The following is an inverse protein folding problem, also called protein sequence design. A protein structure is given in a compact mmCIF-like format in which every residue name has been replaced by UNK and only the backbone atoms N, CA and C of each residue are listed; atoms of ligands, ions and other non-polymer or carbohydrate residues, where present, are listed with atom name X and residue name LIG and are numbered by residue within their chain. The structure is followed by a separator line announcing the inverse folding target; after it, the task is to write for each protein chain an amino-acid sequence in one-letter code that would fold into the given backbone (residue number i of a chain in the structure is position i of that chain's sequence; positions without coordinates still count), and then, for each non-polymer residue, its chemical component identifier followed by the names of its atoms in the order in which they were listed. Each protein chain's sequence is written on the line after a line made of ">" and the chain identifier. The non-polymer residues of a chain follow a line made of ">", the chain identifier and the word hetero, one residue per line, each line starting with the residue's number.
data_IF_851480618112
#
_entry.id   IF_851480618112
#
_cell.length_a   1.000
_cell.length_b   1.000
_cell.length_c   1.000
_cell.angle_alpha   90.00
_cell.angle_beta   90.00
_cell.angle_gamma   90.00
#
_symmetry.space_group_name_H-M   'P 1'
#
loop_
_entity.id
_entity.type
_entity.pdbx_description
1 polymer ?
#
# COMPACT_ATOMS: atom_id res chain seq x y z
N UNK A 1 -20.79 36.32 -1.22
CA UNK A 1 -20.51 34.68 -1.97
C UNK A 1 -21.07 34.88 -3.48
N UNK A 2 -19.73 34.94 -4.52
CA UNK A 2 -20.34 34.98 -5.83
C UNK A 2 -20.26 33.64 -6.24
N UNK A 3 -21.44 33.56 -6.90
CA UNK A 3 -21.86 31.98 -7.45
C UNK A 3 -21.00 32.48 -8.97
N UNK A 4 -20.13 31.45 -9.75
CA UNK A 4 -20.17 31.26 -10.64
C UNK A 4 -20.81 30.71 -11.77
N UNK A 5 -21.74 31.69 -11.60
CA UNK A 5 -22.92 31.64 -13.14
C UNK A 5 -22.40 31.02 -14.23
N UNK A 6 -21.56 31.08 -14.89
CA UNK A 6 -21.09 30.49 -16.48
C UNK A 6 -21.34 28.72 -16.42
N UNK A 7 -20.14 28.33 -15.41
CA UNK A 7 -20.75 26.81 -15.19
C UNK A 7 -22.22 26.26 -15.15
N UNK A 8 -22.87 26.22 -14.48
CA UNK A 8 -24.67 25.86 -14.89
C UNK A 8 -25.30 26.74 -15.83
N UNK A 9 -24.97 26.88 -16.88
CA UNK A 9 -25.18 27.74 -18.25
C UNK A 9 -24.39 26.58 -19.66
N UNK A 10 -23.56 26.16 -18.97
CA UNK A 10 -23.07 24.74 -20.05
C UNK A 10 -24.27 23.63 -20.31
N UNK A 11 -23.97 23.32 -21.49
CA UNK A 11 -24.66 21.91 -21.57
C UNK A 11 -24.25 20.79 -20.59
N UNK A 12 -25.07 19.43 -20.70
CA UNK A 12 -24.36 18.85 -19.79
C UNK A 12 -23.75 18.16 -19.82
N UNK A 13 -23.09 17.73 -20.93
CA UNK A 13 -22.15 16.82 -21.49
C UNK A 13 -20.80 17.85 -21.04
N UNK A 14 -20.51 19.24 -21.41
CA UNK A 14 -19.44 19.75 -21.17
C UNK A 14 -19.47 19.80 -19.21
N UNK A 15 -20.59 19.86 -18.71
CA UNK A 15 -20.55 19.80 -17.00
C UNK A 15 -20.10 18.47 -16.92
N UNK A 16 -20.48 17.63 -17.29
CA UNK A 16 -20.16 15.77 -16.91
C UNK A 16 -18.44 15.92 -17.73
N UNK A 17 -17.84 16.28 -18.32
CA UNK A 17 -16.39 15.98 -19.11
C UNK A 17 -15.90 17.03 -17.55
N UNK A 18 -16.07 17.98 -17.79
CA UNK A 18 -15.60 19.04 -16.53
C UNK A 18 -15.40 18.54 -15.35
N UNK A 19 -16.11 17.61 -14.69
CA UNK A 19 -16.62 16.91 -13.54
C UNK A 19 -15.46 15.71 -13.92
N UNK A 20 -15.46 14.89 -14.91
CA UNK A 20 -14.54 13.31 -15.26
C UNK A 20 -13.17 14.18 -15.33
N UNK A 21 -12.98 15.49 -15.78
CA UNK A 21 -11.61 15.67 -15.71
C UNK A 21 -11.06 16.62 -14.38
N UNK A 22 -11.64 16.16 -13.09
CA UNK A 22 -11.56 17.01 -11.51
C UNK A 22 -10.98 15.92 -10.92
N UNK A 23 -10.86 14.33 -11.49
CA UNK A 23 -10.85 13.46 -10.92
C UNK A 23 -9.25 13.31 -11.04
N UNK A 24 -8.37 13.36 -9.74
CA UNK A 24 -7.16 12.63 -9.46
C UNK A 24 -6.67 11.71 -8.61
N UNK A 25 -5.81 10.80 -9.30
CA UNK A 25 -5.04 10.15 -8.76
C UNK A 25 -4.96 10.23 -7.37
N UNK A 26 -4.71 9.83 -6.05
CA UNK A 26 -4.41 9.80 -4.91
C UNK A 26 -4.60 8.40 -4.16
N UNK A 27 -3.82 8.61 -2.71
CA UNK A 27 -3.77 7.84 -1.98
C UNK A 27 -4.77 7.55 -0.68
N UNK A 28 -5.52 6.37 -0.59
CA UNK A 28 -6.49 6.58 0.36
C UNK A 28 -6.34 5.62 1.22
N UNK A 29 -5.90 5.93 2.64
CA UNK A 29 -5.49 5.23 3.47
C UNK A 29 -6.86 4.56 4.35
N UNK A 30 -6.81 2.80 4.19
CA UNK A 30 -7.72 2.16 4.77
C UNK A 30 -7.40 1.60 5.86
N UNK A 31 -7.32 1.55 7.06
CA UNK A 31 -6.96 0.87 8.00
C UNK A 31 -8.26 0.52 8.95
N UNK A 32 -7.89 -0.98 9.74
CA UNK A 32 -9.03 -1.36 10.66
C UNK A 32 -7.53 -1.31 12.12
N UNK A 33 -8.72 -1.08 13.11
CA UNK A 33 -8.64 -0.72 14.53
C UNK A 33 -9.05 -2.00 15.28
N UNK A 34 -8.76 -2.64 16.08
CA UNK A 34 -9.26 -3.34 16.84
C UNK A 34 -9.21 -2.44 18.37
N UNK A 35 -10.89 -2.90 18.81
CA UNK A 35 -11.42 -2.18 20.03
C UNK A 35 -10.90 -3.21 21.10
N UNK A 36 -9.89 -2.73 21.89
CA UNK A 36 -9.56 -3.67 22.99
C UNK A 36 -9.01 -5.15 22.98
N UNK A 37 -7.93 -4.92 22.60
CA UNK A 37 -7.21 -6.05 22.94
C UNK A 37 -7.57 -7.59 22.50
N UNK A 38 -7.06 -8.08 21.46
CA UNK A 38 -7.12 -9.57 20.88
C UNK A 38 -8.58 -10.40 21.25
N UNK A 39 -9.51 -9.90 22.09
CA UNK A 39 -11.19 -10.60 22.45
C UNK A 39 -11.93 -10.34 21.94
N UNK A 40 -12.80 -8.81 21.64
CA UNK A 40 -13.46 -8.26 21.22
C UNK A 40 -14.12 -9.01 20.08
N UNK A 41 -13.03 -9.31 19.32
CA UNK A 41 -13.18 -9.55 17.46
C UNK A 41 -14.18 -8.14 16.75
N UNK A 42 -14.30 -7.16 17.34
CA UNK A 42 -14.54 -5.51 17.05
C UNK A 42 -13.57 -4.56 16.38
N UNK A 43 -14.00 -4.85 14.94
CA UNK A 43 -13.27 -4.28 13.97
C UNK A 43 -13.35 -3.08 13.91
N UNK A 44 -12.94 -1.76 13.82
CA UNK A 44 -13.10 -0.70 13.87
C UNK A 44 -12.63 -0.35 12.24
N UNK A 45 -13.38 0.51 10.81
CA UNK A 45 -12.86 1.34 9.93
C UNK A 45 -12.60 2.62 10.20
N UNK A 46 -11.34 2.72 9.79
CA UNK A 46 -10.53 4.43 9.77
C UNK A 46 -9.98 4.77 8.81
N UNK A 47 -9.95 5.79 8.33
CA UNK A 47 -9.68 6.87 7.47
C UNK A 47 -9.48 7.92 7.71
N UNK A 48 -7.70 8.41 7.75
CA UNK A 48 -7.60 9.73 7.74
C UNK A 48 -7.70 10.69 6.59
N UNK A 49 -7.90 9.99 5.34
CA UNK A 49 -8.15 10.77 4.25
C UNK A 49 -9.37 11.46 4.00
N UNK A 50 -9.37 12.60 3.92
CA UNK A 50 -10.22 13.49 3.46
C UNK A 50 -11.05 13.10 2.09
N UNK A 51 -12.34 13.08 2.53
CA UNK A 51 -13.61 13.31 1.67
C UNK A 51 -13.04 13.99 0.28
N UNK A 52 -12.94 13.60 -1.02
CA UNK A 52 -12.80 14.45 -1.96
C UNK A 52 -13.16 16.02 -2.26
N UNK A 53 -12.68 16.98 -2.47
CA UNK A 53 -13.25 18.50 -2.91
C UNK A 53 -14.27 18.34 -4.06
N UNK A 54 -14.11 17.37 -4.84
CA UNK A 54 -15.31 17.12 -5.90
C UNK A 54 -16.60 17.16 -5.16
N UNK A 55 -16.73 16.10 -4.45
CA UNK A 55 -17.61 15.48 -3.18
C UNK A 55 -18.69 17.03 -2.67
N UNK A 56 -17.89 17.97 -2.01
CA UNK A 56 -18.06 19.44 -1.78
C UNK A 56 -18.51 19.69 -2.78
N UNK A 57 -18.39 20.39 -3.91
CA UNK A 57 -18.43 21.19 -4.57
C UNK A 57 -19.97 21.78 -4.82
N UNK A 58 -20.77 20.51 -5.30
CA UNK A 58 -22.26 20.60 -5.31
C UNK A 58 -22.77 19.41 -5.63
N UNK A 59 -24.41 19.14 -5.66
CA UNK A 59 -24.94 18.16 -5.71
C UNK A 59 -24.65 17.29 -6.87
N UNK A 60 -24.77 18.08 -8.05
CA UNK A 60 -24.05 17.45 -9.43
C UNK A 60 -23.16 16.69 -9.08
N UNK A 61 -22.06 17.25 -9.03
CA UNK A 61 -20.72 16.99 -8.62
C UNK A 61 -20.27 15.16 -7.69
N UNK A 62 -21.57 15.48 -6.78
CA UNK A 62 -21.63 14.24 -5.92
C UNK A 62 -22.41 12.77 -6.52
N UNK A 63 -23.45 13.45 -7.83
CA UNK A 63 -24.66 12.37 -8.41
C UNK A 63 -23.79 11.94 -9.68
N UNK A 64 -22.47 12.71 -9.79
CA UNK A 64 -22.22 12.23 -11.11
C UNK A 64 -21.59 10.96 -11.16
N UNK A 65 -21.42 10.09 -10.26
CA UNK A 65 -20.76 8.59 -9.73
C UNK A 65 -19.32 8.51 -9.91
N UNK A 66 -18.35 9.77 -9.51
CA UNK A 66 -17.27 9.60 -10.03
C UNK A 66 -16.37 8.89 -8.87
N UNK A 67 -16.89 8.67 -7.48
CA UNK A 67 -16.74 7.64 -6.31
C UNK A 67 -17.38 7.34 -5.73
N UNK A 68 -17.53 6.20 -5.27
CA UNK A 68 -18.25 5.38 -4.36
C UNK A 68 -17.90 5.26 -3.64
N UNK A 69 -19.10 5.16 -2.26
CA UNK A 69 -18.62 4.51 -0.51
C UNK A 69 -18.62 2.67 -0.67
N UNK A 70 -17.15 2.62 0.07
CA UNK A 70 -16.65 1.46 -0.11
C UNK A 70 -16.44 0.90 1.34
N UNK A 71 -16.01 -0.40 1.49
CA UNK A 71 -15.26 -0.64 2.78
C UNK A 71 -15.93 -0.90 3.98
N UNK A 72 -17.33 -0.51 3.87
CA UNK A 72 -18.28 -0.16 5.08
C UNK A 72 -18.54 -1.99 5.58
N UNK A 73 -18.26 -2.95 4.54
CA UNK A 73 -17.66 -3.83 5.28
C UNK A 73 -16.99 -4.85 6.40
N UNK A 74 -16.23 -3.86 6.12
CA UNK A 74 -13.92 -4.21 7.10
C UNK A 74 -14.90 -3.81 8.41
N UNK A 75 -15.68 -3.59 8.90
CA UNK A 75 -16.43 -2.98 10.25
C UNK A 75 -17.36 -3.72 10.96
N UNK A 76 -17.39 -4.01 11.97
CA UNK A 76 -18.57 -4.16 12.99
C UNK A 76 -19.72 -3.40 12.59
N UNK A 77 -20.51 -3.33 12.05
CA UNK A 77 -21.79 -2.57 12.00
C UNK A 77 -22.77 -2.16 13.31
N UNK A 78 -22.60 -3.18 14.17
CA UNK A 78 -23.54 -3.57 14.80
C UNK A 78 -23.17 -2.68 16.25
N UNK A 79 -21.54 -2.44 16.21
CA UNK A 79 -20.98 -1.55 17.40
C UNK A 79 -20.36 -0.26 16.77
N UNK A 80 -20.64 -0.32 15.25
CA UNK A 80 -19.91 1.16 14.93
C UNK A 80 -20.55 1.83 13.95
N UNK A 81 -22.18 1.85 13.93
CA UNK A 81 -22.82 1.82 13.08
C UNK A 81 -22.06 1.82 11.37
N UNK A 82 -23.37 2.49 10.50
CA UNK A 82 -22.17 2.65 8.80
C UNK A 82 -21.74 3.76 8.30
N UNK A 83 -20.22 3.05 8.52
CA UNK A 83 -18.95 3.90 8.04
C UNK A 83 -18.52 3.83 6.47
N UNK A 84 -18.15 4.30 5.62
CA UNK A 84 -17.65 3.96 4.57
C UNK A 84 -16.66 5.12 4.00
N UNK A 85 -15.89 4.63 2.87
CA UNK A 85 -14.54 5.47 2.30
C UNK A 85 -15.17 5.75 0.51
N UNK A 86 -15.09 7.20 0.89
CA UNK A 86 -15.43 7.27 -0.63
C UNK A 86 -14.47 6.99 -1.05
N UNK A 87 -14.11 6.53 -2.71
CA UNK A 87 -12.80 6.11 -3.31
C UNK A 87 -13.84 5.82 -4.86
N UNK A 88 -12.28 6.50 -5.54
CA UNK A 88 -12.68 5.58 -7.29
C UNK A 88 -11.65 4.63 -7.17
N UNK A 89 -11.75 3.10 -7.28
CA UNK A 89 -11.36 1.68 -7.19
C UNK A 89 -10.59 1.96 -8.49
N UNK A 90 -10.85 2.73 -9.75
CA UNK A 90 -10.09 2.54 -10.90
C UNK A 90 -8.71 3.26 -10.96
N UNK A 91 -9.11 4.49 -9.84
CA UNK A 91 -7.37 5.31 -10.01
C UNK A 91 -7.07 5.79 -8.45
N UNK A 92 -7.87 5.50 -7.53
CA UNK A 92 -7.61 5.27 -6.23
C UNK A 92 -6.24 4.35 -5.75
N UNK A 93 -4.98 4.65 -4.80
CA UNK A 93 -4.46 3.91 -4.64
C UNK A 93 -4.88 3.59 -3.15
N UNK A 94 -5.19 2.35 -2.51
CA UNK A 94 -5.47 1.77 -1.26
C UNK A 94 -4.35 1.61 -0.73
N UNK A 95 -4.13 2.10 0.50
CA UNK A 95 -3.23 2.12 1.33
C UNK A 95 -3.45 1.31 2.92
N UNK A 96 -2.91 0.33 3.19
CA UNK A 96 -3.23 -0.13 4.24
C UNK A 96 -2.41 -0.35 5.61
N UNK A 97 -1.52 0.54 5.12
CA UNK A 97 -0.42 0.68 6.24
C UNK A 97 0.49 -0.50 6.43
N UNK A 98 0.73 -1.03 7.46
CA UNK A 98 0.96 -2.11 8.59
C UNK A 98 0.03 -2.91 8.37
N UNK A 99 -1.07 -3.20 8.38
CA UNK A 99 -2.41 -3.51 8.59
C UNK A 99 -2.03 -5.43 7.87
N UNK A 100 -2.39 -6.22 8.82
CA UNK A 100 -2.92 -7.81 7.79
C UNK A 100 -3.84 -7.68 7.24
N UNK A 101 -3.51 -8.24 5.73
CA UNK A 101 -3.98 -8.63 4.85
C UNK A 101 -5.39 -9.53 5.31
N UNK A 102 -5.58 -9.87 6.23
CA UNK A 102 -6.69 -11.50 6.45
C UNK A 102 -7.63 -10.45 6.53
N UNK A 103 -7.98 -9.01 7.12
CA UNK A 103 -8.79 -7.87 7.38
C UNK A 103 -9.37 -7.54 6.12
N UNK A 104 -9.12 -7.37 4.94
CA UNK A 104 -9.23 -6.95 3.78
C UNK A 104 -10.14 -8.17 2.95
N UNK A 105 -10.03 -9.27 3.04
CA UNK A 105 -10.09 -10.56 2.09
C UNK A 105 -11.63 -10.41 1.73
N UNK A 106 -12.57 -9.77 2.40
CA UNK A 106 -13.94 -9.65 1.77
C UNK A 106 -13.92 -8.69 0.52
N UNK A 107 -12.79 -7.88 1.02
CA UNK A 107 -12.72 -6.44 -0.28
C UNK A 107 -11.55 -6.27 -1.25
N UNK A 108 -10.62 -7.36 -1.15
CA UNK A 108 -9.97 -7.58 -1.94
C UNK A 108 -9.91 -7.81 -3.03
N UNK A 109 -10.70 -8.14 -3.92
CA UNK A 109 -11.35 -8.55 -4.98
C UNK A 109 -11.63 -7.29 -5.34
N UNK A 110 -11.94 -6.27 -5.04
CA UNK A 110 -12.15 -5.20 -5.51
C UNK A 110 -11.29 -4.06 -5.77
N UNK A 111 -10.12 -4.09 -4.91
CA UNK A 111 -8.74 -3.37 -4.97
C UNK A 111 -8.27 -3.61 -6.30
N UNK A 112 -7.84 -2.50 -6.92
CA UNK A 112 -7.05 -2.71 -8.08
C UNK A 112 -5.59 -2.14 -7.59
N UNK A 113 -5.38 -1.11 -6.70
CA UNK A 113 -4.07 -0.49 -6.72
C UNK A 113 -3.58 -0.83 -5.06
N UNK A 114 -2.75 -1.35 -4.56
CA UNK A 114 -2.60 -1.68 -3.71
C UNK A 114 -1.21 -1.44 -2.67
N UNK A 115 -1.28 -0.11 -1.92
CA UNK A 115 0.14 -0.42 -0.92
C UNK A 115 -0.15 -0.89 0.11
N UNK A 116 1.21 -0.92 1.30
CA UNK A 116 0.96 -1.72 1.94
C UNK A 116 2.93 -1.25 2.94
N UNK A 117 2.83 -1.41 4.07
CA UNK A 117 3.60 -1.02 4.74
C UNK A 117 4.40 -1.98 5.73
N UNK A 118 5.48 -3.07 5.07
CA UNK A 118 5.77 -4.70 5.50
C UNK A 118 7.35 -4.35 6.21
N UNK A 119 7.45 -5.29 6.99
CA UNK A 119 8.88 -5.72 7.48
C UNK A 119 8.67 -7.01 6.86
N UNK A 120 10.28 -7.64 6.00
CA UNK A 120 10.35 -8.93 5.61
C UNK A 120 10.98 -9.43 6.75
N UNK A 121 10.06 -10.14 7.81
CA UNK A 121 10.55 -10.50 8.97
C UNK A 121 9.41 -11.49 9.36
N UNK A 122 9.34 -12.66 10.62
CA UNK A 122 7.74 -13.16 11.05
C UNK A 122 7.29 -11.98 11.31
N UNK A 123 5.95 -11.91 11.37
CA UNK A 123 5.22 -12.77 10.83
C UNK A 123 5.20 -12.72 9.63
N UNK A 124 5.46 -11.85 8.74
CA UNK A 124 4.99 -10.95 7.19
C UNK A 124 5.54 -12.22 6.36
N UNK A 125 6.18 -12.81 6.45
CA UNK A 125 6.76 -13.43 5.43
C UNK A 125 6.11 -15.13 5.85
N UNK A 126 5.66 -15.48 6.54
CA UNK A 126 4.94 -17.14 6.56
C UNK A 126 3.47 -16.87 6.60
N UNK A 127 3.02 -16.12 7.37
CA UNK A 127 1.38 -16.01 7.23
C UNK A 127 0.78 -14.64 6.20
N UNK A 128 1.48 -13.68 6.54
CA UNK A 128 0.30 -12.78 6.04
C UNK A 128 0.94 -12.31 4.58
N UNK A 129 1.95 -12.72 4.01
CA UNK A 129 2.13 -12.56 2.41
C UNK A 129 1.24 -13.74 1.89
N UNK A 130 0.95 -14.80 2.49
CA UNK A 130 -0.26 -15.78 1.78
C UNK A 130 -1.57 -15.31 1.61
N UNK A 131 -2.00 -14.39 2.40
CA UNK A 131 -3.19 -13.53 2.09
C UNK A 131 -3.10 -12.98 0.98
N UNK A 132 -2.33 -12.30 0.52
CA UNK A 132 -1.80 -11.71 -1.09
C UNK A 132 -2.76 -12.54 -1.67
N UNK A 133 -2.87 -13.66 -1.97
CA UNK A 133 -3.83 -14.38 -3.00
C UNK A 133 -5.41 -14.03 -3.22
N UNK A 134 -5.99 -12.98 -2.19
CA UNK A 134 -6.93 -12.60 -2.19
C UNK A 134 -7.25 -11.53 -2.83
N UNK A 135 -6.17 -10.88 -3.68
CA UNK A 135 -6.41 -9.54 -4.32
C UNK A 135 -6.00 -9.88 -5.73
N UNK A 136 -6.90 -10.64 -6.27
CA UNK A 136 -6.86 -10.89 -7.24
C UNK A 136 -7.28 -10.62 -9.01
N UNK A 137 -7.64 -9.06 -8.57
CA UNK A 137 -7.96 -7.92 -9.27
C UNK A 137 -6.80 -6.63 -9.24
N UNK A 138 -5.55 -7.07 -8.29
CA UNK A 138 -4.56 -6.00 -7.81
C UNK A 138 -3.81 -5.92 -9.68
N UNK A 139 -3.54 -4.55 -10.03
CA UNK A 139 -2.70 -4.33 -11.01
C UNK A 139 -1.20 -3.54 -10.78
N UNK A 140 -0.97 -3.05 -9.82
CA UNK A 140 -0.40 -2.22 -9.04
C UNK A 140 -0.17 -2.44 -7.43
N UNK A 141 0.92 -2.27 -7.13
CA UNK A 141 1.78 -2.65 -6.09
C UNK A 141 2.85 -1.89 -5.07
N UNK A 142 2.36 -0.81 -4.30
CA UNK A 142 3.91 -0.70 -3.87
C UNK A 142 3.85 -0.82 -2.01
N UNK A 143 5.17 -1.45 -2.05
CA UNK A 143 5.68 -1.88 -1.08
C UNK A 143 6.67 -0.70 -0.24
N UNK A 144 6.55 -0.44 1.20
CA UNK A 144 6.92 0.40 1.90
C UNK A 144 8.09 -0.67 2.66
N UNK A 145 8.97 -1.08 2.72
CA UNK A 145 10.08 -1.69 2.80
C UNK A 145 10.74 -1.08 4.48
N UNK A 146 9.98 -1.37 5.59
CA UNK A 146 10.27 -0.52 6.93
C UNK A 146 11.68 -1.22 7.55
N UNK A 147 12.39 -2.50 7.04
CA UNK A 147 13.26 -2.56 7.95
C UNK A 147 14.22 -2.76 6.23
N UNK A 148 14.19 -1.62 5.31
CA UNK A 148 15.21 -1.72 4.06
C UNK A 148 15.27 -2.48 3.04
N UNK A 149 15.93 -1.98 2.05
CA UNK A 149 16.21 -2.83 0.68
C UNK A 149 16.53 -4.29 0.95
N UNK A 150 17.81 -4.41 1.74
CA UNK A 150 18.34 -5.73 2.02
C UNK A 150 17.72 -6.70 2.48
N UNK A 151 16.52 -6.61 3.38
CA UNK A 151 15.77 -7.64 4.23
C UNK A 151 14.78 -7.58 2.70
N UNK A 152 14.69 -7.46 1.97
CA UNK A 152 13.89 -7.50 1.26
C UNK A 152 14.25 -7.99 -0.66
N UNK A 153 15.57 -8.92 -0.33
CA UNK A 153 16.28 -9.72 -1.11
C UNK A 153 15.15 -11.08 -1.19
N UNK A 154 15.79 -11.43 -2.83
CA UNK A 154 14.31 -12.64 -3.05
C UNK A 154 13.14 -12.20 -2.91
N UNK A 155 12.24 -11.31 -2.16
CA UNK A 155 11.08 -11.05 -1.90
C UNK A 155 10.41 -11.50 -3.28
N UNK A 156 10.69 -11.05 -4.67
CA UNK A 156 10.34 -11.28 -6.31
C UNK A 156 9.95 -12.72 -6.11
N UNK A 157 10.55 -13.62 -5.79
CA UNK A 157 10.46 -15.38 -5.86
C UNK A 157 9.70 -15.77 -4.65
N UNK A 158 9.69 -15.09 -3.39
CA UNK A 158 9.54 -15.34 -1.82
C UNK A 158 7.92 -15.58 -2.23
N UNK A 159 7.65 -14.54 -2.38
CA UNK A 159 6.11 -13.74 -2.17
C UNK A 159 5.24 -14.21 -3.43
N UNK A 160 3.43 -13.79 -2.93
CA UNK A 160 2.79 -14.91 -3.91
C UNK A 160 2.00 -13.43 -4.71
N UNK A 161 2.71 -12.42 -5.35
CA UNK A 161 1.91 -11.16 -5.90
C UNK A 161 1.29 -11.86 -6.80
N UNK A 162 0.07 -11.12 -6.57
CA UNK A 162 -1.00 -11.07 -7.09
C UNK A 162 -1.05 -10.36 -8.98
N UNK A 163 0.20 -9.82 -9.02
CA UNK A 163 0.13 -8.83 -10.35
C UNK A 163 1.35 -9.73 -11.53
N UNK A 164 1.80 -8.90 -12.23
CA UNK A 164 3.32 -8.83 -12.64
C UNK A 164 4.41 -8.56 -11.90
N UNK A 165 5.38 -8.77 -11.98
CA UNK A 165 6.54 -8.14 -11.13
C UNK A 165 7.29 -6.61 -11.06
N UNK A 166 6.82 -6.45 -12.58
CA UNK A 166 7.52 -4.85 -13.19
C UNK A 166 6.46 -4.02 -12.43
N UNK A 167 4.97 -4.59 -11.94
CA UNK A 167 3.65 -3.46 -11.22
C UNK A 167 3.86 -3.53 -9.73
N UNK A 168 5.40 -4.33 -9.19
CA UNK A 168 5.33 -4.51 -8.06
C UNK A 168 6.84 -3.09 -7.91
N UNK A 169 6.52 -2.12 -6.65
CA UNK A 169 7.91 -1.21 -6.28
C UNK A 169 8.03 -1.24 -5.23
N UNK A 170 8.82 -0.98 -4.81
CA UNK A 170 9.36 -1.71 -3.63
C UNK A 170 10.17 -0.03 -2.88
N UNK A 171 10.01 0.43 -2.04
CA UNK A 171 10.50 1.89 -1.32
C UNK A 171 10.91 1.62 -0.16
N UNK A 172 12.12 2.32 -0.07
CA UNK A 172 13.12 2.08 0.87
C UNK A 172 12.93 3.32 1.69
N UNK A 173 12.27 3.96 2.70
CA UNK A 173 12.32 4.78 3.91
C UNK A 173 13.81 4.80 4.62
N UNK A 174 14.48 4.10 4.55
CA UNK A 174 15.44 4.32 5.25
C UNK A 174 16.86 5.00 4.17
N UNK A 175 16.86 4.57 3.18
CA UNK A 175 17.54 5.38 2.13
C UNK A 175 16.87 6.36 1.68
N UNK A 176 16.05 7.10 2.41
CA UNK A 176 15.80 8.13 1.73
C UNK A 176 14.07 8.44 0.76
N UNK A 177 13.81 7.36 0.72
CA UNK A 177 12.95 7.42 -0.08
C UNK A 177 13.14 6.31 -1.14
N UNK A 178 13.91 5.89 -1.32
CA UNK A 178 14.72 5.46 -2.84
C UNK A 178 13.72 4.08 -2.99
N UNK A 179 13.26 4.29 -4.33
CA UNK A 179 12.98 3.23 -5.06
C UNK A 179 13.08 2.22 -6.10
N UNK A 180 13.00 1.40 -6.00
CA UNK A 180 12.69 -0.05 -6.87
C UNK A 180 11.86 -0.74 -7.27
N UNK A 181 11.52 -1.11 -8.88
CA UNK A 181 10.84 -1.82 -9.44
C UNK A 181 11.00 -3.52 -9.57
N UNK A 182 10.02 -4.39 -9.19
CA UNK A 182 10.53 -5.68 -8.77
C UNK A 182 11.56 -6.38 -9.76
N UNK A 183 11.58 -6.00 -10.48
CA UNK A 183 12.85 -6.44 -11.60
C UNK A 183 14.59 -6.09 -11.31
N UNK A 184 14.24 -4.83 -10.15
CA UNK A 184 15.35 -4.15 -9.89
C UNK A 184 16.07 -4.71 -8.80
N UNK A 185 15.26 -5.05 -7.56
CA UNK A 185 15.33 -5.06 -6.58
C UNK A 185 16.27 -6.18 -6.27
N UNK A 186 16.12 -7.28 -6.87
CA UNK A 186 17.37 -8.49 -6.55
C UNK A 186 18.83 -7.92 -7.05
N UNK A 187 18.80 -6.78 -8.21
CA UNK A 187 20.18 -6.28 -8.73
C UNK A 187 20.58 -5.77 -7.35
N UNK A 188 20.08 -4.46 -6.83
CA UNK A 188 20.07 -3.51 -5.37
C UNK A 188 20.53 -4.23 -4.61
N UNK A 189 19.77 -5.56 -3.81
CA UNK A 189 20.28 -6.01 -3.06
C UNK A 189 21.76 -6.76 -3.61
N UNK A 190 22.18 -7.14 -4.41
CA UNK A 190 23.21 -7.85 -4.41
C UNK A 190 24.45 -6.78 -4.26
N UNK A 191 24.17 -5.59 -5.16
CA UNK A 191 24.59 -4.63 -4.98
C UNK A 191 25.54 -3.57 -3.26
N UNK A 192 24.31 -3.95 -2.68
CA UNK A 192 24.02 -3.15 -0.98
C UNK A 192 25.01 -4.83 -0.24
N UNK A 193 24.70 -5.73 -0.59
CA UNK A 193 25.40 -6.75 0.04
C UNK A 193 26.92 -6.49 -0.04
N UNK A 194 27.57 -6.52 -1.80
CA UNK A 194 28.61 -6.29 -2.01
C UNK A 194 29.38 -5.30 -1.11
N UNK A 195 28.76 -4.27 -0.89
CA UNK A 195 29.15 -2.78 -0.32
C UNK A 195 29.12 -3.07 1.19
N UNK A 196 28.65 -3.71 1.76
CA UNK A 196 28.67 -3.87 3.44
C UNK A 196 29.61 -5.07 3.09
N UNK A 197 29.78 -6.50 2.18
CA UNK A 197 31.13 -7.12 2.73
C UNK A 197 32.26 -6.42 2.56
N UNK A 198 32.31 -5.59 1.18
CA UNK A 198 33.63 -5.21 1.28
C UNK A 198 34.01 -3.92 2.29
N UNK A 199 33.16 -3.29 3.03
CA UNK A 199 33.29 -2.05 4.12
C UNK A 199 34.20 -3.28 5.15
N UNK A 200 33.48 -4.31 5.74
CA UNK A 200 33.29 -4.98 6.91
C UNK A 200 34.81 -6.01 6.23
N UNK A 201 34.93 -6.71 5.05
CA UNK A 201 36.60 -7.95 4.91
C UNK A 201 37.27 -7.02 3.83
N UNK A 202 36.98 -6.12 3.52
CA UNK A 202 38.12 -5.49 2.43
C UNK A 202 37.72 -6.54 1.39
N UNK A 203 37.42 -7.42 1.06
CA UNK A 203 36.96 -8.43 -0.21
C UNK A 203 36.14 -8.34 -1.28
N UNK A 204 36.30 -8.06 -2.50
CA UNK A 204 35.32 -7.71 -3.53
C UNK A 204 34.90 -9.11 -3.59
N UNK A 205 33.13 -9.06 -3.86
CA UNK A 205 32.74 -10.91 -4.07
C UNK A 205 32.61 -10.61 -5.35
N UNK A 206 33.05 -11.80 -5.49
CA UNK A 206 32.85 -12.60 -7.14
C UNK A 206 31.97 -13.40 -7.17
N UNK A 207 30.70 -13.10 -7.91
CA UNK A 207 30.06 -13.99 -8.36
C UNK A 207 30.08 -15.42 -8.89
N UNK A 208 31.36 -15.97 -7.92
CA UNK A 208 31.63 -17.53 -8.33
C UNK A 208 30.93 -17.91 -7.23
N UNK A 209 30.95 -17.50 -6.05
CA UNK A 209 31.23 -17.84 -4.43
C UNK A 209 29.49 -18.45 -3.94
N UNK A 210 29.11 -19.76 -3.42
CA UNK A 210 27.85 -20.20 -3.23
C UNK A 210 27.18 -19.66 -2.22
N UNK A 211 26.23 -19.38 -2.39
CA UNK A 211 24.99 -18.82 -2.14
C UNK A 211 24.42 -19.77 -0.44
N UNK A 212 25.41 -19.98 -0.03
CA UNK A 212 25.06 -21.35 1.07
C UNK A 212 26.05 -20.56 2.60
N UNK A 213 26.85 -19.86 2.57
CA UNK A 213 27.47 -19.23 3.42
C UNK A 213 27.01 -17.67 4.16
N UNK A 214 26.05 -17.73 5.06
CA UNK A 214 25.84 -16.37 5.27
C UNK A 214 25.93 -16.22 7.27
N UNK A 215 26.49 -15.76 7.71
CA UNK A 215 26.36 -15.64 8.88
C UNK A 215 25.51 -14.34 9.97
N UNK A 216 24.70 -15.04 10.24
CA UNK A 216 23.17 -13.92 10.30
C UNK A 216 23.67 -12.84 11.35
N UNK A 217 25.14 -13.02 12.14
CA UNK A 217 25.69 -11.99 13.15
C UNK A 217 26.14 -10.78 12.50
N UNK A 218 26.14 -10.74 11.18
CA UNK A 218 26.90 -9.63 10.47
C UNK A 218 26.11 -8.37 10.51
N UNK A 219 24.65 -7.91 10.77
CA UNK A 219 24.30 -7.00 10.85
C UNK A 219 23.90 -6.41 12.10
N UNK A 220 24.36 -4.87 12.24
CA UNK A 220 24.40 -3.66 13.19
C UNK A 220 22.82 -4.17 13.95
N UNK A 221 22.74 -4.24 14.90
CA UNK A 221 21.29 -4.05 15.73
C UNK A 221 21.05 -2.48 15.20
N UNK A 222 20.11 -2.19 14.41
CA UNK A 222 19.60 -1.05 14.17
C UNK A 222 18.69 -0.93 15.27
N UNK A 223 18.87 -0.16 16.50
CA UNK A 223 18.05 0.09 17.51
C UNK A 223 17.00 1.01 17.23
N UNK A 224 15.45 0.15 17.30
CA UNK A 224 14.64 0.84 16.97
C UNK A 224 13.93 1.73 18.08
N UNK A 225 13.65 2.82 17.35
CA UNK A 225 12.59 4.24 17.85
C UNK A 225 11.57 4.09 17.87
N UNK A 226 10.78 3.09 18.27
CA UNK A 226 9.17 2.86 18.71
C UNK A 226 9.03 3.46 19.63
N UNK A 227 8.86 4.69 19.79
CA UNK A 227 7.86 5.78 21.22
C UNK A 227 6.34 6.17 20.64
N UNK A 228 5.50 5.47 21.06
CA UNK A 228 4.34 5.51 21.81
C UNK A 228 3.36 5.81 20.40
#
# INVERSE_FOLDING_TARGET
>A
MSTFHPFPRLPFELRAQIWEMTVEPRTVTVYVKTSNGFRSGAWRLVTPTPVPATLHSCREARNHGLYQKKFGELQDRTQYGDRYVWVNLDIDMIDILDCQFRYYKTVAPTIRRLKFEARNEEPFTHADSRDMVFFVNVQEIRVVCSDGFVKWGHATHYHPWPCAIENVTFIDPLDGDRTAIGLEIETIYRQLISEVRLEKDGVAWDSSDDLDDWPEDAFPEFECYCNN
#
